data_IF_789690723759
#
_entry.id   IF_789690723759
#
_cell.length_a   1.000
_cell.length_b   1.000
_cell.length_c   1.000
_cell.angle_alpha   90.00
_cell.angle_beta   90.00
_cell.angle_gamma   90.00
#
_symmetry.space_group_name_H-M   'P 1'
#
loop_
_entity.id
_entity.type
_entity.pdbx_description
1 polymer ?
#
# COMPACT_ATOMS: atom_id res chain seq x y z
N UNK A 1 -39.48 2.72 -27.15
CA UNK A 1 -40.53 2.76 -26.06
C UNK A 1 -41.05 1.85 -24.67
N UNK A 2 -40.78 0.67 -24.37
CA UNK A 2 -40.65 -0.08 -23.02
C UNK A 2 -40.18 0.73 -22.09
N UNK A 3 -38.56 1.35 -22.54
CA UNK A 3 -37.78 2.06 -20.75
C UNK A 3 -38.01 3.11 -20.99
N UNK A 4 -38.81 4.02 -21.63
CA UNK A 4 -39.81 4.90 -20.65
C UNK A 4 -40.93 4.88 -19.90
N UNK A 5 -41.57 3.97 -20.23
CA UNK A 5 -43.39 3.70 -19.50
C UNK A 5 -42.32 2.89 -18.34
N UNK A 6 -41.33 2.20 -17.97
CA UNK A 6 -40.74 1.95 -16.51
C UNK A 6 -40.86 3.67 -15.74
N UNK A 7 -39.86 3.83 -16.80
CA UNK A 7 -39.13 5.40 -15.90
C UNK A 7 -40.67 6.85 -15.37
N UNK A 8 -41.32 5.96 -15.84
CA UNK A 8 -42.73 6.63 -15.75
C UNK A 8 -43.50 6.18 -14.46
N UNK A 9 -43.47 4.47 -14.55
CA UNK A 9 -44.06 4.05 -13.38
C UNK A 9 -43.72 4.43 -11.72
N UNK A 10 -42.36 4.54 -11.80
CA UNK A 10 -41.62 4.63 -10.33
C UNK A 10 -41.95 5.93 -10.06
N UNK A 11 -41.89 6.73 -11.08
CA UNK A 11 -42.63 8.62 -10.29
C UNK A 11 -43.18 8.81 -9.99
N UNK A 12 -44.76 7.92 -10.67
CA UNK A 12 -46.26 7.94 -10.90
C UNK A 12 -46.63 7.33 -9.49
N UNK A 13 -46.06 6.82 -8.88
CA UNK A 13 -46.77 6.19 -7.98
C UNK A 13 -46.72 7.10 -6.45
N UNK A 14 -45.86 8.33 -6.15
CA UNK A 14 -46.17 9.58 -5.43
C UNK A 14 -46.97 10.20 -6.19
N UNK A 15 -47.34 10.81 -7.45
CA UNK A 15 -48.23 11.78 -7.66
C UNK A 15 -49.29 11.17 -8.56
N UNK A 16 -50.20 10.67 -7.83
CA UNK A 16 -51.67 10.80 -8.10
C UNK A 16 -52.52 11.66 -7.07
N UNK A 17 -52.31 12.70 -7.25
CA UNK A 17 -53.83 13.63 -7.14
C UNK A 17 -53.97 15.00 -8.11
N UNK A 18 -55.17 14.28 -8.82
CA UNK A 18 -56.34 15.17 -10.12
C UNK A 18 -55.73 16.42 -10.14
N UNK A 19 -56.12 16.83 -11.48
CA UNK A 19 -55.80 18.50 -12.65
C UNK A 19 -57.04 19.10 -11.84
N UNK A 20 -56.80 20.00 -12.05
CA UNK A 20 -57.52 21.11 -11.30
C UNK A 20 -57.58 22.43 -12.43
N UNK A 21 -58.62 22.29 -13.46
CA UNK A 21 -58.96 23.19 -14.55
C UNK A 21 -58.94 24.67 -14.17
N UNK A 22 -57.73 25.26 -14.08
CA UNK A 22 -58.62 27.09 -14.28
C UNK A 22 -57.68 27.88 -15.56
N UNK A 23 -57.82 28.27 -16.34
CA UNK A 23 -57.22 29.60 -16.94
C UNK A 23 -57.00 30.53 -16.18
N UNK A 24 -55.68 30.55 -15.63
CA UNK A 24 -55.36 31.80 -15.33
C UNK A 24 -53.38 31.78 -15.59
N UNK A 25 -53.53 32.95 -16.35
CA UNK A 25 -51.62 33.18 -17.09
C UNK A 25 -50.92 31.85 -16.02
N UNK A 26 -49.97 30.90 -16.59
CA UNK A 26 -49.72 29.68 -16.10
C UNK A 26 -48.64 30.05 -14.80
N UNK A 27 -49.16 30.05 -13.32
CA UNK A 27 -48.13 30.48 -12.32
C UNK A 27 -46.92 29.40 -11.59
N UNK A 28 -46.94 28.24 -12.61
CA UNK A 28 -46.32 27.30 -12.34
C UNK A 28 -45.30 27.85 -11.77
N UNK A 29 -44.13 28.43 -12.60
CA UNK A 29 -42.77 29.52 -12.35
C UNK A 29 -43.26 30.22 -11.80
N UNK A 30 -44.08 30.59 -11.29
CA UNK A 30 -44.03 32.50 -10.07
C UNK A 30 -43.18 31.57 -8.83
N UNK A 31 -42.15 32.50 -8.43
CA UNK A 31 -40.91 32.43 -7.36
C UNK A 31 -40.28 31.53 -7.85
N UNK A 32 -40.58 30.58 -9.08
CA UNK A 32 -39.02 29.22 -9.10
C UNK A 32 -37.95 29.87 -9.42
N UNK A 33 -37.56 30.83 -11.00
CA UNK A 33 -36.39 31.17 -11.16
C UNK A 33 -35.85 32.14 -9.93
N UNK A 34 -34.64 32.26 -9.67
CA UNK A 34 -33.84 33.03 -8.79
C UNK A 34 -32.81 32.53 -7.90
N UNK A 35 -32.12 32.97 -7.11
CA UNK A 35 -31.13 32.34 -6.59
C UNK A 35 -31.49 32.03 -4.74
N UNK A 36 -31.32 31.12 -4.48
CA UNK A 36 -31.99 30.22 -2.81
C UNK A 36 -30.60 30.18 -2.28
N UNK A 37 -30.34 31.29 -1.25
CA UNK A 37 -28.99 31.04 -0.42
C UNK A 37 -29.43 31.25 1.12
N UNK A 38 -28.76 31.04 2.01
CA UNK A 38 -28.49 30.97 3.23
C UNK A 38 -29.77 30.51 3.87
N UNK A 39 -30.73 31.42 4.71
CA UNK A 39 -31.68 30.53 5.67
C UNK A 39 -32.68 30.37 4.41
N UNK A 40 -32.57 30.65 3.09
CA UNK A 40 -33.52 30.52 2.03
C UNK A 40 -33.43 28.98 1.10
N UNK A 41 -32.41 28.37 1.56
CA UNK A 41 -32.48 27.33 1.34
C UNK A 41 -31.79 26.37 1.99
N UNK A 42 -32.05 24.29 2.01
CA UNK A 42 -31.72 23.48 2.94
C UNK A 42 -31.39 22.38 1.67
N UNK A 43 -30.28 21.69 2.06
CA UNK A 43 -30.19 20.95 1.01
C UNK A 43 -29.92 19.87 1.77
N UNK A 44 -29.96 18.24 1.54
CA UNK A 44 -29.92 17.53 1.88
C UNK A 44 -28.89 16.16 0.57
N UNK A 45 -28.01 15.51 0.86
CA UNK A 45 -27.24 14.74 -0.23
C UNK A 45 -27.08 13.32 0.73
N UNK A 46 -27.69 12.52 -0.17
CA UNK A 46 -27.87 11.31 0.29
C UNK A 46 -28.26 11.21 1.83
N UNK A 47 -29.47 11.58 1.99
CA UNK A 47 -29.82 11.77 3.36
C UNK A 47 -29.48 12.47 4.44
N UNK A 48 -27.78 13.00 4.21
CA UNK A 48 -27.42 13.71 5.31
C UNK A 48 -27.62 15.10 5.23
N UNK A 49 -28.13 16.15 6.01
CA UNK A 49 -27.90 17.29 5.25
C UNK A 49 -26.63 17.97 5.17
N UNK A 50 -26.62 18.83 4.39
CA UNK A 50 -25.18 19.32 3.79
C UNK A 50 -24.91 20.76 4.83
N UNK A 51 -23.68 20.38 5.12
CA UNK A 51 -23.36 21.41 6.25
C UNK A 51 -21.95 21.72 5.78
N UNK A 52 -21.48 21.99 4.41
CA UNK A 52 -20.38 23.10 3.71
C UNK A 52 -21.44 24.60 4.26
N UNK A 53 -20.47 25.18 4.26
CA UNK A 53 -21.23 26.87 4.22
C UNK A 53 -22.17 27.29 3.08
N UNK A 54 -23.15 28.39 3.48
CA UNK A 54 -24.00 28.80 2.84
C UNK A 54 -24.28 27.82 1.66
N UNK A 55 -25.16 27.02 1.66
CA UNK A 55 -25.67 26.73 0.43
C UNK A 55 -26.35 27.32 -0.95
N UNK A 56 -26.00 27.36 -1.99
CA UNK A 56 -26.19 27.97 -2.74
C UNK A 56 -26.93 27.02 -3.94
N UNK A 57 -28.46 28.24 -4.75
CA UNK A 57 -28.90 26.78 -5.80
C UNK A 57 -29.46 28.49 -6.47
N UNK A 58 -28.95 28.16 -7.65
CA UNK A 58 -29.64 29.41 -8.73
C UNK A 58 -30.29 28.42 -9.64
N UNK A 59 -31.83 28.78 -10.17
CA UNK A 59 -32.88 28.24 -10.88
C UNK A 59 -33.16 29.07 -12.07
N UNK A 60 -32.88 29.00 -13.14
CA UNK A 60 -32.97 29.86 -14.42
C UNK A 60 -33.81 28.68 -15.32
N UNK A 61 -34.91 29.36 -16.27
CA UNK A 61 -35.54 28.86 -17.32
C UNK A 61 -37.01 29.52 -17.69
N UNK A 62 -37.73 28.98 -18.19
CA UNK A 62 -39.37 30.20 -18.64
C UNK A 62 -40.20 28.77 -19.11
N UNK A 63 -39.64 27.54 -19.01
CA UNK A 63 -40.22 26.10 -18.78
C UNK A 63 -40.38 25.23 -18.33
N UNK A 64 -41.72 24.68 -17.62
CA UNK A 64 -41.75 24.53 -16.58
C UNK A 64 -41.19 22.70 -16.53
N UNK A 65 -40.78 22.11 -18.31
CA UNK A 65 -40.17 20.68 -18.26
C UNK A 65 -38.89 21.20 -18.75
N UNK A 66 -38.38 22.04 -18.75
CA UNK A 66 -36.74 22.68 -19.21
C UNK A 66 -36.13 23.55 -18.51
N UNK A 67 -35.70 23.37 -16.90
CA UNK A 67 -35.57 24.60 -16.18
C UNK A 67 -34.06 23.70 -15.94
N UNK A 68 -33.26 24.87 -15.32
CA UNK A 68 -31.95 24.75 -15.38
C UNK A 68 -31.62 24.89 -13.56
N UNK A 69 -30.93 23.85 -12.81
CA UNK A 69 -30.75 24.16 -11.18
C UNK A 69 -29.16 24.25 -11.19
N UNK A 70 -28.59 25.21 -11.09
CA UNK A 70 -27.01 25.60 -10.92
C UNK A 70 -27.27 25.48 -8.90
N UNK A 71 -25.72 24.16 -8.78
CA UNK A 71 -26.01 23.92 -7.42
C UNK A 71 -24.32 24.04 -6.54
N UNK A 72 -24.27 25.03 -5.79
CA UNK A 72 -22.83 25.24 -5.85
C UNK A 72 -22.21 24.25 -4.53
N UNK A 73 -20.78 24.14 -4.57
CA UNK A 73 -20.23 23.11 -3.28
C UNK A 73 -21.08 21.82 -2.79
N UNK A 74 -22.30 21.54 -3.43
CA UNK A 74 -22.70 20.21 -2.65
C UNK A 74 -23.06 18.77 -3.67
N UNK A 75 -22.46 19.01 -4.52
CA UNK A 75 -22.48 17.89 -5.83
C UNK A 75 -20.84 17.33 -6.00
N UNK A 76 -20.61 16.63 -5.57
CA UNK A 76 -19.55 15.23 -6.15
C UNK A 76 -17.94 16.40 -6.05
N UNK A 77 -18.17 17.24 -4.66
CA UNK A 77 -16.96 17.92 -4.51
C UNK A 77 -16.70 19.30 -5.53
N UNK A 78 -17.89 19.69 -6.41
CA UNK A 78 -17.79 20.87 -7.65
C UNK A 78 -18.26 21.82 -6.85
N UNK A 79 -17.46 23.02 -7.69
CA UNK A 79 -17.75 23.86 -7.09
C UNK A 79 -18.67 24.66 -7.54
N UNK A 80 -19.47 24.43 -8.64
CA UNK A 80 -20.58 24.52 -9.10
C UNK A 80 -21.19 22.84 -10.03
N UNK A 81 -22.52 22.29 -10.18
CA UNK A 81 -22.89 21.35 -10.61
C UNK A 81 -24.31 21.83 -11.51
N UNK A 82 -24.78 21.75 -12.25
CA UNK A 82 -25.96 22.26 -13.24
C UNK A 82 -26.51 20.80 -13.71
N UNK A 83 -27.89 20.72 -13.25
CA UNK A 83 -28.52 20.13 -13.87
C UNK A 83 -29.51 20.83 -14.92
N UNK A 84 -29.82 20.36 -16.14
CA UNK A 84 -30.76 20.66 -17.14
C UNK A 84 -31.86 19.87 -17.06
N UNK A 85 -33.00 20.55 -17.94
CA UNK A 85 -34.07 19.69 -18.45
C UNK A 85 -35.15 19.08 -17.10
N UNK A 86 -35.11 20.29 -15.93
CA UNK A 86 -35.79 19.96 -14.59
C UNK A 86 -37.21 20.12 -14.97
N UNK A 87 -38.42 19.00 -14.35
CA UNK A 87 -39.65 19.05 -14.41
C UNK A 87 -39.87 20.08 -12.92
N UNK A 88 -41.20 21.32 -13.10
CA UNK A 88 -41.56 21.78 -12.15
C UNK A 88 -42.99 21.92 -11.94
N UNK A 89 -44.24 21.60 -11.00
CA UNK A 89 -45.29 21.20 -10.84
C UNK A 89 -45.63 21.92 -9.69
N UNK A 90 -46.63 22.10 -9.45
CA UNK A 90 -47.31 22.39 -8.67
C UNK A 90 -48.41 21.40 -7.86
N UNK A 91 -47.84 21.47 -6.46
CA UNK A 91 -48.80 20.63 -5.44
C UNK A 91 -49.92 21.07 -5.15
N UNK A 92 -51.09 20.24 -3.75
CA UNK A 92 -51.83 20.37 -3.68
C UNK A 92 -51.82 21.93 -2.81
N UNK A 93 -50.70 22.29 -2.13
CA UNK A 93 -50.38 23.49 -1.15
C UNK A 93 -49.66 24.20 -1.92
N UNK A 94 -49.98 24.57 -3.19
CA UNK A 94 -49.55 25.84 -4.05
C UNK A 94 -48.41 25.92 -4.09
N UNK A 95 -47.23 24.72 -3.82
CA UNK A 95 -45.59 24.90 -3.94
C UNK A 95 -45.69 24.34 -5.19
N UNK A 96 -44.58 24.61 -5.49
CA UNK A 96 -43.65 23.90 -6.61
C UNK A 96 -42.75 22.70 -6.29
N UNK A 97 -43.14 21.68 -6.97
CA UNK A 97 -42.14 20.69 -6.36
C UNK A 97 -41.29 20.35 -8.00
N UNK A 98 -40.27 19.85 -7.71
CA UNK A 98 -38.80 19.88 -8.94
C UNK A 98 -38.09 18.41 -9.22
N UNK A 99 -37.96 18.13 -10.00
CA UNK A 99 -36.97 16.62 -10.29
C UNK A 99 -36.38 17.14 -11.27
N UNK A 100 -35.28 16.47 -11.18
CA UNK A 100 -34.16 16.85 -12.50
C UNK A 100 -33.13 15.53 -12.22
N UNK A 101 -33.17 14.68 -13.39
CA UNK A 101 -31.89 13.77 -13.35
C UNK A 101 -31.16 13.80 -14.54
N UNK A 102 -29.43 14.10 -14.39
CA UNK A 102 -28.77 14.67 -15.18
C UNK A 102 -29.76 14.88 -16.74
N UNK A 103 -29.24 16.06 -16.97
CA UNK A 103 -29.07 16.47 -18.54
C UNK A 103 -27.93 17.15 -19.38
N UNK A 104 -26.98 17.12 -18.62
CA UNK A 104 -25.72 17.07 -19.68
C UNK A 104 -24.09 17.06 -18.90
N UNK A 105 -23.55 15.48 -19.41
CA UNK A 105 -22.25 15.49 -19.65
C UNK A 105 -21.36 15.75 -18.34
N UNK A 106 -21.59 15.73 -17.33
CA UNK A 106 -20.48 16.92 -16.26
C UNK A 106 -19.73 15.37 -15.33
N UNK A 107 -20.66 14.30 -15.31
CA UNK A 107 -20.45 13.22 -14.96
C UNK A 107 -20.62 12.17 -16.43
N UNK A 108 -20.11 10.87 -15.67
CA UNK A 108 -19.78 9.66 -16.62
C UNK A 108 -19.89 8.55 -15.73
N UNK A 109 -19.61 8.65 -14.54
CA UNK A 109 -19.32 7.66 -13.27
C UNK A 109 -20.23 8.04 -12.23
N UNK A 110 -20.75 9.13 -11.91
CA UNK A 110 -21.84 9.05 -11.37
C UNK A 110 -23.11 9.64 -12.10
N UNK A 111 -24.64 9.39 -11.38
CA UNK A 111 -25.63 9.72 -11.59
C UNK A 111 -25.93 10.69 -10.92
N UNK A 112 -26.51 11.68 -11.23
CA UNK A 112 -27.25 12.92 -10.11
C UNK A 112 -28.49 12.91 -9.75
N UNK A 113 -29.43 13.24 -8.96
CA UNK A 113 -31.18 13.39 -9.28
C UNK A 113 -30.97 14.36 -8.25
N UNK A 114 -31.79 15.12 -8.52
CA UNK A 114 -32.59 16.25 -7.46
C UNK A 114 -34.24 16.22 -7.66
N UNK A 115 -34.42 16.23 -6.00
CA UNK A 115 -35.97 16.55 -6.02
C UNK A 115 -36.05 17.37 -4.58
N UNK A 116 -37.13 18.09 -4.66
CA UNK A 116 -37.52 19.19 -3.52
C UNK A 116 -38.63 20.06 -4.42
N UNK A 117 -39.01 20.90 -2.98
CA UNK A 117 -40.08 21.69 -3.14
C UNK A 117 -40.09 23.64 -3.12
N UNK A 118 -40.14 24.05 -3.28
CA UNK A 118 -40.23 25.55 -3.18
C UNK A 118 -41.46 26.21 -2.82
N UNK A 119 -41.26 26.76 -1.33
CA UNK A 119 -42.52 26.78 -0.88
C UNK A 119 -42.03 28.47 -0.31
N UNK A 120 -43.06 29.66 0.03
CA UNK A 120 -42.57 30.73 -0.01
C UNK A 120 -40.97 31.41 0.27
N UNK A 121 -40.49 31.40 -1.09
CA UNK A 121 -39.19 31.87 -1.46
C UNK A 121 -38.01 30.71 -0.49
N UNK A 122 -38.43 29.45 0.00
CA UNK A 122 -37.27 28.43 0.18
C UNK A 122 -37.41 27.97 -0.69
N UNK A 123 -36.27 27.00 -0.58
CA UNK A 123 -36.12 25.37 -1.41
C UNK A 123 -35.49 24.24 -0.33
N UNK A 124 -36.22 23.49 -0.49
CA UNK A 124 -35.97 22.26 0.31
C UNK A 124 -35.34 21.05 -0.61
N UNK A 125 -33.96 20.52 -0.68
CA UNK A 125 -33.79 19.87 -2.13
C UNK A 125 -33.05 18.99 -1.61
N UNK A 126 -33.16 17.77 -2.21
CA UNK A 126 -32.63 16.03 -1.79
C UNK A 126 -31.91 16.07 -3.07
N UNK A 127 -30.68 15.46 -2.65
CA UNK A 127 -30.05 15.39 -4.20
C UNK A 127 -29.76 13.62 -3.50
N UNK A 128 -29.55 13.18 -4.64
CA UNK A 128 -29.04 11.87 -4.72
C UNK A 128 -28.32 11.49 -5.39
N UNK A 129 -26.72 11.35 -5.27
CA UNK A 129 -25.46 10.54 -5.85
C UNK A 129 -25.55 8.95 -5.94
N UNK A 130 -25.75 8.33 -7.16
CA UNK A 130 -25.04 7.02 -7.16
C UNK A 130 -23.98 6.94 -8.20
N UNK A 131 -23.58 6.15 -7.91
CA UNK A 131 -22.22 5.81 -9.00
C UNK A 131 -20.79 5.03 -8.10
N UNK A 132 -19.63 5.57 -9.34
CA UNK A 132 -18.44 5.21 -8.91
C UNK A 132 -17.97 6.15 -8.02
N UNK A 133 -18.08 7.33 -7.84
CA UNK A 133 -16.61 7.93 -6.93
C UNK A 133 -17.40 8.12 -5.81
N UNK A 134 -16.60 7.93 -4.57
CA UNK A 134 -16.48 8.12 -3.01
C UNK A 134 -15.37 7.49 -2.41
N UNK A 135 -15.69 7.55 -1.19
CA UNK A 135 -14.87 6.38 -0.06
C UNK A 135 -15.32 4.93 0.52
N UNK A 136 -14.64 4.19 0.27
CA UNK A 136 -14.93 2.73 0.59
C UNK A 136 -14.01 2.11 1.82
N UNK A 137 -14.55 1.72 2.71
CA UNK A 137 -14.39 1.34 4.01
C UNK A 137 -15.15 0.74 5.07
N UNK A 138 -14.68 -0.06 5.82
CA UNK A 138 -15.53 -0.79 6.70
C UNK A 138 -16.75 -1.57 6.10
N UNK A 139 -17.76 -1.36 6.57
CA UNK A 139 -19.07 -2.28 6.14
C UNK A 139 -19.35 -1.80 4.74
N UNK A 140 -18.41 -0.49 4.01
CA UNK A 140 -18.40 -0.57 2.46
C UNK A 140 -17.51 -0.84 1.31
N UNK A 141 -16.82 -1.67 2.10
CA UNK A 141 -15.81 -2.51 1.59
C UNK A 141 -15.78 -3.75 2.15
N UNK A 142 -15.49 -4.46 0.82
CA UNK A 142 -15.06 -6.39 0.75
C UNK A 142 -14.13 -6.68 -0.08
N UNK A 143 -13.24 -6.40 0.30
CA UNK A 143 -11.88 -6.57 -0.22
C UNK A 143 -10.94 -8.02 0.18
N UNK A 144 -10.19 -7.92 -0.81
CA UNK A 144 -9.16 -9.75 -0.98
C UNK A 144 -7.68 -8.95 -1.45
N UNK A 145 -6.77 -9.53 -0.52
CA UNK A 145 -5.27 -9.42 -1.67
C UNK A 145 -4.40 -10.95 -1.83
N UNK A 146 -4.22 -11.07 -2.84
CA UNK A 146 -3.52 -12.04 -3.45
C UNK A 146 -4.43 -13.48 -3.24
N UNK A 147 -5.56 -13.27 -3.18
CA UNK A 147 -6.43 -14.40 -2.88
C UNK A 147 -7.03 -14.64 -1.36
N UNK A 148 -5.93 -13.84 -0.15
CA UNK A 148 -6.54 -13.71 0.89
C UNK A 148 -7.66 -12.72 1.02
N UNK A 149 -8.14 -12.86 2.41
CA UNK A 149 -8.69 -11.38 2.91
C UNK A 149 -7.96 -10.46 3.25
N UNK A 150 -8.32 -9.01 3.18
CA UNK A 150 -7.56 -8.12 3.34
C UNK A 150 -7.57 -7.81 4.55
N UNK A 151 -6.03 -6.72 5.28
CA UNK A 151 -6.27 -6.39 6.23
C UNK A 151 -7.04 -5.65 6.99
N UNK A 152 -7.24 -5.27 8.19
CA UNK A 152 -7.71 -4.38 8.65
C UNK A 152 -7.67 -2.64 8.39
N UNK A 153 -8.60 -2.65 8.46
CA UNK A 153 -8.24 -0.86 8.34
C UNK A 153 -7.80 0.04 6.83
N UNK A 154 -7.96 -1.27 5.63
CA UNK A 154 -8.03 -0.73 4.65
C UNK A 154 -9.02 0.17 4.03
N UNK A 155 -8.62 0.76 3.17
CA UNK A 155 -9.39 1.90 2.44
C UNK A 155 -8.94 1.93 0.94
N UNK A 156 -10.12 2.33 0.21
CA UNK A 156 -10.39 2.28 -1.04
C UNK A 156 -11.16 3.83 -2.18
N UNK A 157 -10.76 4.56 -2.83
CA UNK A 157 -11.34 5.77 -3.18
C UNK A 157 -11.66 6.11 -4.38
N UNK A 158 -12.66 6.07 -5.30
CA UNK A 158 -12.59 6.39 -6.84
C UNK A 158 -13.06 8.20 -6.48
N UNK A 159 -12.39 8.04 -7.80
CA UNK A 159 -12.04 10.14 -7.38
C UNK A 159 -12.34 9.93 -9.76
N UNK A 160 -12.24 11.19 -9.83
CA UNK A 160 -12.78 11.77 -11.24
C UNK A 160 -14.28 12.10 -11.65
N UNK A 161 -14.28 12.49 -12.60
CA UNK A 161 -15.91 12.71 -13.23
C UNK A 161 -16.37 11.93 -13.91
N UNK A 162 -15.01 12.03 -14.99
CA UNK A 162 -15.20 11.08 -16.30
C UNK A 162 -14.42 9.54 -16.10
N UNK A 163 -15.11 8.44 -16.65
CA UNK A 163 -14.46 7.24 -17.11
C UNK A 163 -13.17 7.58 -17.76
N UNK A 164 -12.45 8.55 -18.40
CA UNK A 164 -11.59 9.22 -19.13
C UNK A 164 -10.43 9.39 -17.85
N UNK A 165 -11.05 10.04 -16.90
CA UNK A 165 -10.00 10.67 -15.83
C UNK A 165 -10.22 9.81 -14.40
N UNK A 166 -11.13 8.90 -14.47
CA UNK A 166 -11.38 8.18 -13.12
C UNK A 166 -10.03 7.49 -12.31
N UNK A 167 -9.48 7.57 -11.29
CA UNK A 167 -8.64 6.96 -10.34
C UNK A 167 -9.60 5.68 -9.41
N UNK A 168 -8.34 5.33 -9.22
CA UNK A 168 -8.26 4.33 -7.71
C UNK A 168 -7.91 4.76 -6.89
N UNK A 169 -7.20 4.70 -5.57
CA UNK A 169 -6.56 5.00 -4.31
C UNK A 169 -6.86 4.51 -3.92
N UNK A 170 -5.70 3.71 -3.32
CA UNK A 170 -6.13 2.33 -2.24
C UNK A 170 -4.89 2.53 -1.17
N UNK A 171 -5.57 1.87 0.26
CA UNK A 171 -4.39 2.52 1.45
C UNK A 171 -4.65 1.12 2.32
N UNK A 172 -3.25 0.99 2.78
CA UNK A 172 -3.32 -0.15 3.76
C UNK A 172 -2.66 -2.24 2.69
N UNK A 173 -3.09 -1.61 1.76
CA UNK A 173 -3.51 -2.97 0.86
C UNK A 173 -1.76 -3.91 0.48
N UNK A 174 -0.77 -2.61 0.37
CA UNK A 174 0.65 -3.22 0.01
C UNK A 174 1.69 -2.82 0.97
N UNK A 175 2.43 -4.52 1.03
CA UNK A 175 3.09 -4.49 2.33
C UNK A 175 4.89 -3.33 1.95
N UNK A 176 4.88 -2.28 3.44
CA UNK A 176 5.56 -1.49 2.71
C UNK A 176 5.44 -0.27 1.83
N UNK A 177 4.02 0.20 1.79
CA UNK A 177 3.70 1.28 1.15
C UNK A 177 2.94 2.07 2.72
N UNK A 178 3.89 2.90 2.86
CA UNK A 178 3.23 4.08 4.02
C UNK A 178 2.37 4.94 3.31
N UNK A 179 2.16 5.48 1.87
CA UNK A 179 1.41 6.12 1.26
C UNK A 179 0.11 5.62 0.35
N UNK A 180 -0.73 5.87 0.03
CA UNK A 180 -1.67 5.47 -0.94
C UNK A 180 -1.37 5.04 -2.39
N UNK A 181 -1.53 4.04 -2.87
CA UNK A 181 -1.07 3.70 -4.16
C UNK A 181 -2.71 4.34 -4.92
N UNK A 182 -2.00 5.32 -6.27
CA UNK A 182 -2.40 6.18 -6.96
C UNK A 182 -2.81 5.24 -8.22
N UNK A 183 -3.95 4.77 -8.58
CA UNK A 183 -4.10 3.70 -10.03
C UNK A 183 -4.43 4.70 -10.67
N UNK A 184 -3.66 5.43 -11.56
CA UNK A 184 -4.30 6.17 -12.86
C UNK A 184 -4.67 5.16 -14.02
N UNK A 185 -5.83 5.95 -14.95
CA UNK A 185 -6.33 5.51 -15.94
C UNK A 185 -7.23 4.45 -15.99
N UNK A 186 -8.06 4.03 -14.93
CA UNK A 186 -8.82 3.14 -14.36
C UNK A 186 -9.26 2.92 -15.25
N UNK A 187 -9.34 1.82 -15.89
CA UNK A 187 -11.00 1.14 -17.10
C UNK A 187 -12.07 0.88 -15.79
N UNK A 188 -13.14 1.79 -16.04
CA UNK A 188 -14.18 1.63 -15.80
C UNK A 188 -15.62 1.74 -16.71
N UNK A 189 -16.56 1.06 -15.94
CA UNK A 189 -17.62 0.81 -17.02
C UNK A 189 -18.79 0.96 -15.91
N UNK A 190 -19.23 1.66 -15.88
CA UNK A 190 -21.04 2.62 -15.18
C UNK A 190 -22.15 2.42 -15.80
N UNK A 191 -22.67 1.35 -15.34
CA UNK A 191 -24.09 1.21 -15.65
C UNK A 191 -25.48 1.08 -14.69
N UNK A 192 -26.22 2.08 -15.28
CA UNK A 192 -27.43 2.33 -13.74
C UNK A 192 -26.70 2.52 -12.45
N UNK A 193 -26.57 2.12 -11.35
CA UNK A 193 -26.10 1.96 -10.23
C UNK A 193 -25.20 0.55 -9.61
N UNK A 194 -24.75 0.27 -11.09
CA UNK A 194 -23.53 -0.91 -10.95
C UNK A 194 -22.32 -0.26 -11.55
N UNK A 195 -21.34 -0.21 -11.28
CA UNK A 195 -19.69 0.20 -12.15
C UNK A 195 -18.80 -1.61 -11.75
N UNK A 196 -18.31 -1.21 -13.27
CA UNK A 196 -16.89 -2.37 -12.85
C UNK A 196 -15.44 -1.89 -13.47
N UNK A 197 -14.79 -2.21 -12.48
CA UNK A 197 -13.66 -1.58 -12.50
C UNK A 197 -12.02 -2.17 -12.95
N UNK A 198 -10.93 -2.25 -13.57
CA UNK A 198 -9.84 -3.21 -13.25
C UNK A 198 -8.88 -1.86 -13.61
N UNK A 199 -7.52 -1.79 -13.50
CA UNK A 199 -6.37 -0.78 -13.48
C UNK A 199 -5.18 -1.71 -12.63
N UNK A 200 -3.88 -1.02 -13.12
CA UNK A 200 -2.84 -1.70 -12.51
C UNK A 200 -1.62 -0.36 -12.15
N UNK A 201 -1.15 -0.29 -11.56
CA UNK A 201 0.38 0.59 -11.21
C UNK A 201 1.47 -0.19 -11.52
N UNK A 202 2.39 0.01 -11.66
CA UNK A 202 3.56 -0.30 -11.72
C UNK A 202 4.45 0.76 -11.53
N UNK A 203 5.92 0.03 -10.86
CA UNK A 203 7.33 0.50 -10.37
C UNK A 203 8.45 -0.67 -10.76
N UNK A 204 9.67 0.02 -10.36
CA UNK A 204 10.68 -0.74 -9.89
C UNK A 204 10.66 -1.82 -9.83
N UNK A 205 9.85 -2.08 -8.70
CA UNK A 205 9.55 -3.02 -7.58
C UNK A 205 8.55 -4.19 -7.53
N UNK A 206 7.67 -3.54 -8.10
CA UNK A 206 6.40 -4.26 -8.03
C UNK A 206 5.13 -4.22 -8.97
N UNK A 207 3.98 -4.50 -9.57
CA UNK A 207 2.77 -4.39 -10.27
C UNK A 207 1.94 -4.95 -9.15
N UNK A 208 0.72 -3.78 -8.83
CA UNK A 208 -0.10 -3.77 -7.85
C UNK A 208 -1.28 -3.83 -9.42
N UNK A 209 -2.50 -4.86 -9.60
CA UNK A 209 -3.44 -4.95 -9.92
C UNK A 209 -4.81 -4.83 -9.29
N UNK A 210 -5.68 -4.06 -9.73
CA UNK A 210 -7.00 -4.37 -8.84
C UNK A 210 -7.86 -4.38 -10.09
N UNK A 211 -9.03 -5.21 -9.42
CA UNK A 211 -10.39 -5.57 -10.39
C UNK A 211 -11.93 -5.42 -9.19
N UNK A 212 -12.29 -4.63 -9.71
CA UNK A 212 -13.73 -5.08 -8.81
C UNK A 212 -14.82 -4.11 -9.39
N UNK A 213 -15.92 -4.49 -8.71
CA UNK A 213 -17.28 -3.73 -8.87
C UNK A 213 -17.72 -2.89 -7.39
N UNK A 214 -19.00 -1.61 -8.27
CA UNK A 214 -19.60 -1.11 -6.69
C UNK A 214 -20.69 -1.47 -6.82
N UNK A 215 -21.64 -1.93 -6.20
CA UNK A 215 -22.92 -2.08 -6.42
C UNK A 215 -24.11 -0.98 -5.40
N UNK A 216 -24.96 -0.38 -5.46
CA UNK A 216 -25.74 0.35 -4.17
C UNK A 216 -24.78 0.43 -2.99
N UNK A 217 -23.30 1.40 -3.79
CA UNK A 217 -22.41 2.18 -2.49
C UNK A 217 -21.56 1.51 -1.46
N UNK A 218 -21.74 -0.22 -1.79
CA UNK A 218 -20.57 -1.04 -1.39
C UNK A 218 -19.26 -1.39 -2.86
N UNK A 219 -18.10 -1.69 -2.77
CA UNK A 219 -17.15 -1.90 -3.27
C UNK A 219 -17.04 -3.63 -2.73
N UNK A 220 -16.80 -4.24 -4.05
CA UNK A 220 -15.79 -5.31 -4.02
C UNK A 220 -14.73 -5.25 -4.21
N UNK A 221 -13.95 -5.33 -3.68
CA UNK A 221 -12.18 -4.64 -4.78
C UNK A 221 -11.27 -5.92 -4.37
N UNK A 222 -10.73 -7.18 -5.59
CA UNK A 222 -9.73 -7.59 -5.32
C UNK A 222 -8.10 -7.07 -6.12
N UNK A 223 -7.63 -7.16 -5.00
CA UNK A 223 -6.07 -6.44 -5.00
C UNK A 223 -4.84 -7.43 -5.61
N UNK A 224 -3.80 -7.48 -6.25
CA UNK A 224 -3.18 -8.71 -6.93
C UNK A 224 -1.53 -7.47 -6.26
N UNK A 225 -0.77 -8.30 -5.84
CA UNK A 225 0.22 -7.78 -5.49
C UNK A 225 1.42 -8.54 -6.07
N UNK A 226 2.19 -8.12 -7.12
CA UNK A 226 3.22 -9.05 -8.14
C UNK A 226 4.62 -8.30 -7.76
N UNK A 227 5.75 -8.81 -6.95
CA UNK A 227 7.14 -8.48 -6.67
C UNK A 227 7.82 -8.37 -8.05
N UNK A 228 8.43 -7.57 -8.58
CA UNK A 228 8.99 -7.88 -10.09
C UNK A 228 10.30 -7.09 -9.49
N UNK A 229 10.88 -6.90 -8.18
CA UNK A 229 12.34 -6.38 -8.04
C UNK A 229 13.12 -7.67 -8.61
N UNK A 230 14.66 -7.38 -8.86
CA UNK A 230 15.21 -8.21 -9.15
C UNK A 230 15.79 -9.10 -8.42
N UNK A 231 15.66 -9.65 -7.23
CA UNK A 231 16.00 -10.38 -5.74
C UNK A 231 14.88 -11.57 -6.24
N UNK A 232 13.97 -11.48 -6.97
CA UNK A 232 13.36 -12.19 -7.11
C UNK A 232 13.34 -13.93 -7.94
N UNK A 233 13.27 -14.51 -6.76
CA UNK A 233 13.70 -15.88 -7.84
C UNK A 233 14.04 -17.05 -5.81
N UNK A 234 14.88 -17.99 -6.51
CA UNK A 234 15.53 -18.80 -5.54
C UNK A 234 16.93 -18.69 -5.51
N UNK A 235 17.43 -18.43 -4.69
CA UNK A 235 19.14 -18.27 -4.14
C UNK A 235 19.69 -19.12 -3.63
N UNK A 236 21.15 -19.67 -3.36
CA UNK A 236 21.80 -20.09 -2.45
C UNK A 236 23.28 -19.47 -2.01
N UNK A 237 23.68 -19.58 -1.26
CA UNK A 237 25.23 -18.91 -0.88
C UNK A 237 26.16 -19.01 -1.89
N UNK A 238 26.40 -18.07 -2.74
CA UNK A 238 27.85 -17.86 -3.68
C UNK A 238 28.60 -18.66 -3.06
N UNK A 239 29.58 -19.57 -3.86
CA UNK A 239 30.90 -19.71 -3.77
C UNK A 239 32.20 -18.76 -4.35
N UNK A 240 33.39 -18.49 -4.03
CA UNK A 240 34.01 -17.89 -4.54
C UNK A 240 35.39 -18.55 -4.47
N UNK A 241 36.46 -18.65 -5.53
CA UNK A 241 37.72 -18.89 -4.44
C UNK A 241 38.14 -17.82 -3.77
N UNK A 242 38.93 -17.94 -2.23
CA UNK A 242 39.53 -17.40 -1.43
C UNK A 242 40.55 -18.41 -0.64
N UNK A 243 40.88 -18.19 0.43
CA UNK A 243 41.46 -18.71 1.82
C UNK A 243 40.30 -19.10 2.20
N UNK A 244 41.21 -20.53 2.65
CA UNK A 244 39.84 -21.39 4.15
C UNK A 244 40.58 -21.06 5.12
N UNK A 245 40.20 -21.53 6.54
CA UNK A 245 40.67 -21.45 7.63
C UNK A 245 42.70 -21.88 8.20
N UNK A 246 42.99 -22.28 6.87
CA UNK A 246 44.40 -22.56 7.08
C UNK A 246 45.44 -21.93 6.33
N UNK A 247 44.73 -20.49 5.68
CA UNK A 247 45.20 -20.08 4.52
C UNK A 247 45.31 -20.95 3.44
N UNK A 248 45.06 -21.93 2.43
CA UNK A 248 44.80 -22.54 1.85
C UNK A 248 44.01 -22.11 0.72
N UNK A 249 43.81 -21.97 -0.78
CA UNK A 249 43.27 -21.49 -1.82
C UNK A 249 42.21 -22.71 -2.29
N UNK A 250 40.67 -22.50 -1.78
CA UNK A 250 39.90 -22.94 -2.35
C UNK A 250 38.40 -22.44 -2.51
N UNK A 251 37.21 -22.93 -3.13
CA UNK A 251 36.43 -22.98 -2.83
C UNK A 251 35.87 -22.49 -1.85
N UNK A 252 35.55 -21.06 -1.43
CA UNK A 252 34.75 -21.28 0.06
C UNK A 252 33.44 -20.09 -0.55
N UNK A 253 32.54 -19.80 1.17
CA UNK A 253 31.42 -19.14 0.33
C UNK A 253 31.89 -17.47 0.15
N UNK A 254 30.82 -17.01 -0.31
CA UNK A 254 31.44 -15.49 -0.52
C UNK A 254 30.45 -14.77 0.03
N UNK A 255 31.42 -14.48 1.42
CA UNK A 255 31.38 -13.21 2.45
C UNK A 255 32.08 -12.18 1.92
N UNK A 256 30.66 -10.50 1.84
CA UNK A 256 31.30 -9.60 2.06
C UNK A 256 31.79 -8.83 3.02
N UNK A 257 32.93 -8.34 2.81
CA UNK A 257 33.32 -8.07 3.84
C UNK A 257 34.23 -6.73 3.20
N UNK A 258 33.59 -5.32 3.09
CA UNK A 258 34.07 -4.33 2.30
C UNK A 258 34.81 -3.30 3.39
N UNK A 259 35.70 -2.79 3.35
CA UNK A 259 36.05 -1.47 4.17
C UNK A 259 37.09 -1.06 3.53
N UNK A 260 36.54 0.57 3.04
CA UNK A 260 37.54 1.73 2.41
C UNK A 260 37.37 2.61 3.79
N UNK A 261 38.94 3.52 3.68
CA UNK A 261 39.03 4.61 4.33
C UNK A 261 39.81 5.62 3.56
N UNK A 262 40.36 6.60 3.73
CA UNK A 262 40.61 7.65 3.25
C UNK A 262 42.17 7.60 3.33
N UNK A 263 42.83 6.40 4.32
CA UNK A 263 44.55 6.41 4.67
C UNK A 263 45.01 4.99 3.62
N UNK A 264 43.63 4.51 3.53
CA UNK A 264 43.79 2.77 2.80
C UNK A 264 44.89 1.82 3.97
N UNK A 265 44.94 2.11 5.36
CA UNK A 265 45.46 1.80 6.60
C UNK A 265 44.35 2.16 7.93
N UNK A 266 44.40 0.50 8.73
CA UNK A 266 44.00 0.41 9.61
C UNK A 266 44.78 0.13 10.70
N UNK A 267 44.38 0.70 12.32
CA UNK A 267 44.80 -0.32 13.28
C UNK A 267 44.48 -1.36 13.50
N UNK A 268 44.77 -2.63 14.03
CA UNK A 268 44.12 -4.12 13.86
C UNK A 268 45.31 -5.00 14.51
N UNK A 269 44.60 -5.77 15.70
CA UNK A 269 45.29 -6.27 16.49
C UNK A 269 47.10 -5.71 16.84
N UNK A 270 46.63 -4.43 17.38
CA UNK A 270 47.91 -3.97 18.18
C UNK A 270 48.83 -3.22 16.60
N UNK A 271 48.60 -3.38 15.36
CA UNK A 271 49.33 -3.27 14.32
C UNK A 271 48.64 -2.60 13.41
N UNK A 272 49.53 -1.44 12.98
CA UNK A 272 48.94 -0.81 11.37
C UNK A 272 48.36 -1.81 10.53
N UNK A 273 48.02 -2.07 9.38
CA UNK A 273 47.54 -3.30 8.41
C UNK A 273 47.11 -1.95 7.24
N UNK A 274 47.31 -2.77 6.36
CA UNK A 274 46.68 -2.52 4.85
C UNK A 274 45.43 -2.76 5.10
N UNK A 275 44.08 -1.42 4.54
CA UNK A 275 42.86 -1.73 4.75
C UNK A 275 42.24 -3.08 4.08
N UNK A 276 42.82 -3.39 2.84
CA UNK A 276 42.57 -4.81 1.78
C UNK A 276 42.64 -5.78 2.55
N UNK A 277 43.51 -6.08 3.56
CA UNK A 277 43.87 -7.55 4.38
C UNK A 277 42.81 -7.59 5.58
N UNK A 278 42.38 -6.89 5.65
CA UNK A 278 41.13 -6.88 7.19
C UNK A 278 39.79 -7.81 6.39
N UNK A 279 39.11 -7.39 5.80
CA UNK A 279 38.01 -8.11 5.20
C UNK A 279 38.18 -9.80 4.95
N UNK A 280 39.30 -10.23 3.80
CA UNK A 280 39.97 -11.65 4.40
C UNK A 280 40.51 -12.18 5.40
N UNK A 281 40.83 -10.99 6.53
CA UNK A 281 41.85 -12.11 7.69
C UNK A 281 40.21 -11.83 8.33
N UNK A 282 39.20 -11.46 8.91
CA UNK A 282 37.73 -11.51 9.06
C UNK A 282 37.13 -12.45 9.09
N UNK A 283 37.23 -13.03 7.49
CA UNK A 283 36.31 -13.75 6.44
C UNK A 283 37.16 -14.84 6.96
N UNK A 284 38.63 -15.43 6.86
CA UNK A 284 39.13 -16.23 7.55
C UNK A 284 38.96 -16.40 8.72
N UNK A 285 38.66 -16.03 9.67
CA UNK A 285 38.96 -15.94 11.20
C UNK A 285 36.99 -16.52 11.21
N UNK A 286 36.22 -15.74 10.44
CA UNK A 286 34.41 -16.48 10.86
C UNK A 286 34.04 -17.45 10.62
N UNK A 287 34.68 -18.19 9.10
CA UNK A 287 34.95 -19.65 8.75
C UNK A 287 35.77 -20.61 9.84
N UNK A 288 36.91 -20.09 10.09
CA UNK A 288 37.34 -20.61 11.58
C UNK A 288 36.57 -21.16 12.51
N UNK A 289 35.60 -20.47 12.89
CA UNK A 289 34.57 -20.47 14.19
C UNK A 289 33.55 -21.27 13.58
N UNK A 290 33.44 -21.71 12.66
CA UNK A 290 32.47 -22.94 11.94
C UNK A 290 30.80 -22.17 11.11
N UNK A 291 31.34 -20.71 10.49
CA UNK A 291 30.51 -20.07 9.71
C UNK A 291 30.06 -20.72 8.46
N UNK A 292 31.14 -21.51 8.25
CA UNK A 292 31.16 -22.29 6.93
C UNK A 292 29.46 -23.34 7.07
N UNK A 293 29.74 -24.45 8.23
CA UNK A 293 28.82 -25.02 8.62
C UNK A 293 27.43 -24.77 8.42
N UNK A 294 27.15 -23.27 8.92
CA UNK A 294 25.67 -22.37 9.19
C UNK A 294 25.44 -22.05 7.85
N UNK A 295 26.19 -21.98 6.94
CA UNK A 295 25.96 -21.43 5.42
C UNK A 295 25.89 -22.61 4.81
N UNK A 296 26.46 -23.83 4.19
CA UNK A 296 26.21 -24.97 3.80
C UNK A 296 25.01 -25.92 4.23
N UNK A 297 24.50 -25.13 5.80
CA UNK A 297 23.44 -26.00 5.89
C UNK A 297 22.02 -25.09 5.07
N UNK A 298 21.90 -23.87 4.92
CA UNK A 298 21.21 -23.58 3.93
C UNK A 298 21.14 -23.90 2.43
N UNK A 299 20.30 -24.82 2.44
CA UNK A 299 20.44 -25.12 0.64
C UNK A 299 19.60 -23.95 -0.35
N UNK A 300 18.71 -23.05 -0.06
CA UNK A 300 17.70 -22.58 -0.90
C UNK A 300 17.21 -21.16 0.11
N UNK A 301 17.02 -19.99 -0.22
CA UNK A 301 15.71 -19.10 -0.09
C UNK A 301 15.04 -18.55 -1.47
N UNK A 302 13.98 -18.79 -1.03
CA UNK A 302 13.22 -17.94 -2.56
C UNK A 302 12.71 -16.58 -2.02
N UNK A 303 12.79 -15.67 -2.57
CA UNK A 303 11.94 -14.56 -3.29
C UNK A 303 10.33 -15.04 -4.03
N UNK A 304 9.30 -15.01 -3.74
CA UNK A 304 7.87 -15.59 -4.29
C UNK A 304 7.60 -13.98 -5.08
N UNK A 305 7.44 -13.61 -6.16
CA UNK A 305 6.47 -12.96 -6.64
C UNK A 305 5.52 -12.28 -5.83
N UNK A 306 4.57 -13.42 -5.03
CA UNK A 306 3.37 -13.06 -3.74
C UNK A 306 3.87 -12.00 -2.42
N UNK A 307 5.42 -11.90 -2.72
CA UNK A 307 6.01 -11.17 -1.23
C UNK A 307 6.47 -12.67 -0.39
N UNK A 308 5.91 -13.67 -0.12
CA UNK A 308 6.21 -14.44 0.94
C UNK A 308 7.48 -15.28 -0.02
N UNK A 309 8.30 -15.61 1.50
CA UNK A 309 9.77 -16.20 1.43
C UNK A 309 9.19 -17.76 1.90
N UNK A 310 10.24 -18.09 1.37
CA UNK A 310 10.48 -20.19 1.34
C UNK A 310 12.22 -20.03 1.61
N UNK A 311 12.12 -21.41 2.20
CA UNK A 311 13.43 -21.34 2.85
C UNK A 311 13.96 -22.94 3.19
N UNK A 312 14.31 -23.33 2.76
CA UNK A 312 14.95 -25.52 2.34
C UNK A 312 16.72 -25.17 3.27
N UNK A 313 16.76 -26.15 3.65
CA UNK A 313 17.84 -26.21 5.18
C UNK A 313 18.30 -27.66 4.91
N UNK A 314 19.47 -28.45 4.82
CA UNK A 314 20.10 -29.34 5.76
C UNK A 314 19.81 -29.74 6.69
N UNK A 315 19.66 -31.08 7.18
CA UNK A 315 19.56 -31.26 9.01
C UNK A 315 21.22 -31.84 8.92
N UNK A 316 22.34 -31.35 9.36
CA UNK A 316 23.80 -31.92 9.88
C UNK A 316 23.91 -33.23 10.83
N UNK A 317 22.65 -33.29 11.51
CA UNK A 317 22.39 -34.22 12.17
C UNK A 317 21.81 -35.31 11.92
N UNK A 318 21.35 -35.23 10.65
CA UNK A 318 20.71 -36.80 10.22
C UNK A 318 20.97 -36.31 8.22
N UNK A 319 21.88 -36.31 8.23
CA UNK A 319 22.93 -37.05 7.29
C UNK A 319 22.90 -36.17 6.56
N UNK A 320 22.53 -34.87 6.42
CA UNK A 320 22.38 -33.85 5.19
C UNK A 320 21.27 -33.76 4.73
N UNK A 321 20.19 -34.84 5.28
CA UNK A 321 18.88 -34.80 4.66
C UNK A 321 18.54 -33.17 4.94
N UNK A 322 17.26 -33.02 3.44
CA UNK A 322 16.52 -31.63 3.37
C UNK A 322 15.80 -31.40 4.29
N UNK A 323 15.68 -30.64 5.21
CA UNK A 323 14.66 -30.37 6.20
C UNK A 323 14.25 -29.52 5.50
N UNK A 324 12.90 -29.49 4.97
CA UNK A 324 11.27 -28.28 5.03
C UNK A 324 10.85 -28.07 6.04
N UNK A 325 11.31 -27.06 6.27
CA UNK A 325 10.34 -26.30 7.80
C UNK A 325 8.45 -27.13 7.46
N UNK A 326 8.32 -27.49 8.18
CA UNK A 326 6.65 -27.77 8.14
C UNK A 326 5.94 -26.63 7.73
N UNK A 327 4.84 -26.34 6.98
CA UNK A 327 3.91 -25.27 6.96
C UNK A 327 3.18 -24.94 8.63
N UNK A 328 2.85 -25.86 9.49
CA UNK A 328 1.94 -25.28 9.87
C UNK A 328 3.31 -24.78 11.21
N UNK A 329 4.75 -24.75 11.31
CA UNK A 329 5.35 -24.29 12.05
C UNK A 329 5.49 -22.99 11.49
N UNK A 330 5.84 -22.32 10.16
CA UNK A 330 5.75 -21.33 9.24
C UNK A 330 4.94 -20.93 8.25
N UNK A 331 3.62 -21.15 8.72
CA UNK A 331 2.69 -20.63 7.37
C UNK A 331 3.47 -19.85 6.57
N UNK A 332 2.30 -19.86 5.30
CA UNK A 332 2.83 -19.07 3.79
C UNK A 332 2.28 -17.51 4.41
N UNK A 333 3.07 -16.27 4.13
CA UNK A 333 2.90 -14.88 4.51
C UNK A 333 3.28 -14.87 6.01
N UNK A 334 3.78 -15.56 7.08
CA UNK A 334 4.73 -15.27 8.12
C UNK A 334 5.94 -14.91 8.19
N UNK A 335 6.55 -14.97 7.29
CA UNK A 335 7.66 -14.21 6.45
C UNK A 335 7.71 -13.62 5.36
N UNK A 336 7.19 -12.19 4.73
CA UNK A 336 7.31 -11.69 3.66
C UNK A 336 8.30 -10.70 3.27
N UNK A 337 8.35 -10.49 1.76
CA UNK A 337 9.50 -9.51 1.49
C UNK A 337 8.89 -8.37 0.86
N UNK A 338 9.55 -7.24 0.66
CA UNK A 338 9.23 -6.43 -0.66
C UNK A 338 10.27 -5.43 -1.18
N UNK A 339 10.41 -4.74 -1.80
CA UNK A 339 11.76 -3.94 -2.46
C UNK A 339 11.32 -2.76 -2.05
N UNK A 340 11.82 -1.57 -1.71
CA UNK A 340 11.49 -0.37 -2.19
C UNK A 340 12.92 0.56 -1.82
N UNK A 341 13.46 1.33 -2.29
CA UNK A 341 14.56 2.62 -1.87
C UNK A 341 15.73 1.57 -2.57
N UNK A 342 16.01 0.87 -3.38
CA UNK A 342 16.92 0.32 -3.63
C UNK A 342 17.77 -1.06 -2.29
N UNK A 343 16.73 -1.29 -1.42
CA UNK A 343 16.58 -2.26 -0.43
C UNK A 343 15.91 -3.36 -0.49
N UNK A 344 16.22 -4.63 -0.03
CA UNK A 344 14.50 -5.62 0.26
C UNK A 344 14.46 -5.21 1.72
N UNK A 345 13.38 -5.53 2.21
CA UNK A 345 13.10 -5.89 3.73
C UNK A 345 12.46 -7.02 3.73
N UNK A 346 12.93 -7.32 4.72
CA UNK A 346 12.44 -8.79 5.36
C UNK A 346 11.15 -8.42 6.59
N UNK A 347 10.09 -8.77 6.40
CA UNK A 347 9.05 -8.46 7.44
C UNK A 347 8.80 -9.53 7.95
N UNK A 348 8.90 -10.06 8.92
CA UNK A 348 9.12 -11.15 9.81
C UNK A 348 7.98 -10.57 11.55
N UNK A 349 7.41 -11.16 11.73
CA UNK A 349 6.29 -11.53 12.76
C UNK A 349 7.14 -11.46 13.99
N UNK A 350 6.50 -10.10 15.10
CA UNK A 350 7.17 -10.45 15.72
C UNK A 350 7.20 -11.51 17.28
N UNK A 351 6.19 -12.41 16.72
CA UNK A 351 5.78 -13.45 17.94
C UNK A 351 6.70 -14.66 17.70
N UNK A 352 7.04 -14.45 16.80
CA UNK A 352 7.92 -15.80 16.14
C UNK A 352 9.21 -15.19 16.68
N UNK A 353 9.69 -13.98 16.30
CA UNK A 353 11.11 -13.88 16.91
C UNK A 353 11.07 -14.10 18.60
N UNK A 354 10.35 -13.56 19.05
CA UNK A 354 10.10 -13.52 20.88
C UNK A 354 10.39 -15.09 20.83
N UNK A 355 9.72 -15.65 20.08
CA UNK A 355 9.77 -17.62 20.32
C UNK A 355 11.01 -18.04 20.40
N UNK A 356 12.15 -17.63 19.86
CA UNK A 356 13.44 -17.79 19.49
C UNK A 356 13.81 -17.63 21.12
N UNK A 357 14.39 -18.75 21.73
CA UNK A 357 15.09 -18.55 23.15
C UNK A 357 16.16 -17.99 23.07
N UNK A 358 16.51 -17.14 24.09
CA UNK A 358 17.04 -16.04 24.57
C UNK A 358 17.34 -14.61 24.00
N UNK A 359 16.26 -14.39 24.19
CA UNK A 359 15.52 -12.46 24.28
C UNK A 359 15.67 -12.05 22.54
N UNK A 360 16.03 -12.41 21.71
CA UNK A 360 16.18 -11.91 20.39
C UNK A 360 15.53 -10.64 20.09
N UNK A 361 14.07 -11.07 20.37
CA UNK A 361 12.49 -9.76 20.18
C UNK A 361 13.55 -8.93 21.11
N UNK A 362 13.83 -8.52 22.18
CA UNK A 362 14.18 -7.26 22.63
C UNK A 362 15.72 -6.84 21.83
N UNK A 363 16.77 -7.77 21.22
CA UNK A 363 17.52 -7.11 20.38
C UNK A 363 16.91 -6.39 18.96
N UNK A 364 16.48 -7.22 18.45
CA UNK A 364 15.62 -7.01 17.17
C UNK A 364 14.75 -5.21 16.75
N UNK A 365 14.33 -5.38 18.02
CA UNK A 365 13.70 -4.24 18.50
C UNK A 365 14.58 -2.85 18.70
N UNK A 366 15.25 -3.04 18.93
CA UNK A 366 16.41 -2.12 19.04
C UNK A 366 17.04 -1.62 17.74
N UNK A 367 17.32 -2.71 16.52
CA UNK A 367 17.71 -2.75 16.03
C UNK A 367 17.21 -2.36 14.83
N UNK A 368 16.03 -2.64 15.10
CA UNK A 368 15.11 -2.55 13.44
C UNK A 368 13.37 -1.68 13.43
N UNK A 369 12.95 -1.29 12.90
CA UNK A 369 12.01 -0.44 13.02
C UNK A 369 10.71 -1.73 13.61
N UNK A 370 9.49 -1.91 14.25
CA UNK A 370 8.72 -2.62 14.56
C UNK A 370 7.50 -1.93 14.57
N UNK A 371 6.51 -1.96 13.52
CA UNK A 371 5.15 -1.89 13.06
C UNK A 371 4.44 -2.68 13.06
N UNK A 372 3.05 -2.73 12.91
CA UNK A 372 1.88 -3.44 13.19
C UNK A 372 2.25 -4.73 13.52
N UNK A 373 3.04 -5.10 15.07
CA UNK A 373 3.35 -6.13 15.60
C UNK A 373 4.33 -7.37 14.42
N UNK A 374 5.11 -6.42 13.46
CA UNK A 374 6.36 -7.23 12.30
C UNK A 374 7.40 -5.92 12.24
N UNK A 375 8.67 -6.89 12.70
CA UNK A 375 9.77 -6.36 12.29
C UNK A 375 10.50 -6.26 10.70
N UNK A 376 10.78 -4.93 10.38
CA UNK A 376 10.99 -4.41 9.34
C UNK A 376 12.29 -4.57 8.99
N UNK A 377 13.11 -5.45 8.77
CA UNK A 377 14.91 -5.79 9.08
C UNK A 377 15.26 -4.85 6.66
N UNK A 378 15.67 -4.03 6.88
CA UNK A 378 16.20 -3.48 5.68
C UNK A 378 17.55 -3.87 4.99
N UNK A 379 17.73 -4.58 4.09
CA UNK A 379 18.99 -4.86 3.16
C UNK A 379 19.13 -4.49 2.22
N UNK A 380 20.58 -3.88 2.34
CA UNK A 380 21.07 -3.15 1.18
C UNK A 380 21.18 -4.57 -0.01
N UNK A 381 20.89 -4.35 -1.52
CA UNK A 381 21.31 -5.31 -2.75
C UNK A 381 21.55 -5.00 -3.28
N UNK A 382 23.18 -5.89 -4.46
CA UNK A 382 23.61 -5.30 -5.43
C UNK A 382 23.37 -6.48 -6.89
N UNK A 383 23.16 -5.97 -8.10
CA UNK A 383 23.16 -6.75 -8.91
C UNK A 383 24.88 -7.23 -9.07
N UNK A 384 25.04 -8.52 -9.17
CA UNK A 384 26.41 -8.76 -9.46
C UNK A 384 26.36 -9.56 -11.19
N UNK A 385 27.30 -10.04 -11.52
CA UNK A 385 27.58 -10.76 -13.15
C UNK A 385 26.50 -12.17 -13.23
N UNK A 386 26.74 -12.67 -12.14
CA UNK A 386 26.76 -14.04 -12.22
C UNK A 386 25.54 -14.72 -10.21
N UNK A 387 24.79 -13.13 -10.09
CA UNK A 387 23.87 -12.82 -8.91
C UNK A 387 23.47 -11.91 -8.14
N UNK A 388 23.60 -11.86 -7.00
CA UNK A 388 22.72 -10.54 -5.83
C UNK A 388 23.96 -10.60 -4.56
N UNK A 389 24.35 -9.78 -4.84
CA UNK A 389 25.37 -8.59 -3.32
C UNK A 389 23.65 -8.53 -2.00
N UNK A 390 23.80 -9.14 -1.11
CA UNK A 390 23.07 -8.47 0.18
C UNK A 390 23.97 -8.47 1.23
N UNK A 391 23.65 -7.17 2.08
CA UNK A 391 24.50 -7.05 2.62
C UNK A 391 24.00 -5.68 3.60
N UNK A 392 24.73 -4.96 4.80
CA UNK A 392 24.80 -3.94 5.80
C UNK A 392 25.79 -3.30 5.11
N UNK A 393 24.88 -1.80 5.46
CA UNK A 393 26.64 -1.08 5.28
C UNK A 393 26.88 -0.23 6.70
N UNK A 394 27.85 0.60 6.51
CA UNK A 394 28.07 1.49 7.85
C UNK A 394 26.89 1.87 8.52
N UNK A 395 26.22 2.50 8.18
CA UNK A 395 25.15 2.95 8.73
C UNK A 395 24.42 2.12 9.48
N UNK A 396 24.12 0.92 9.26
CA UNK A 396 23.34 0.38 10.21
C UNK A 396 24.92 -0.20 10.99
N UNK A 397 25.88 -0.51 10.72
CA UNK A 397 26.83 -0.93 11.38
C UNK A 397 27.00 -0.45 12.30
N UNK A 398 27.06 0.94 12.59
CA UNK A 398 27.45 2.17 13.70
C UNK A 398 26.14 1.88 14.83
N UNK A 399 24.90 1.80 14.24
CA UNK A 399 23.88 1.53 15.13
C UNK A 399 23.96 0.07 16.22
N UNK A 400 24.17 -0.66 15.19
CA UNK A 400 24.20 -2.05 15.74
C UNK A 400 25.45 -2.98 16.59
N UNK A 401 26.50 -2.09 16.28
CA UNK A 401 27.73 -2.82 17.02
C UNK A 401 27.88 -2.70 18.66
N UNK A 402 27.19 -1.07 19.09
CA UNK A 402 27.07 -0.60 20.25
C UNK A 402 26.01 -1.84 21.01
N UNK A 403 25.06 -2.40 20.08
CA UNK A 403 24.36 -3.11 20.79
C UNK A 403 24.85 -4.58 21.06
N UNK A 404 25.37 -4.96 19.70
CA UNK A 404 26.19 -6.54 19.78
C UNK A 404 27.45 -6.32 20.63
N UNK A 405 28.13 -5.34 21.17
CA UNK A 405 29.26 -5.30 22.03
C UNK A 405 28.38 -5.42 23.42
N UNK A 406 27.22 -4.94 23.82
CA UNK A 406 26.40 -5.36 25.01
C UNK A 406 26.07 -6.47 24.97
N UNK A 407 26.19 -7.62 24.06
CA UNK A 407 25.53 -9.24 23.93
C UNK A 407 26.90 -9.71 24.40
N UNK A 408 28.61 -9.26 24.05
CA UNK A 408 29.65 -10.31 24.47
C UNK A 408 29.58 -10.45 26.13
N UNK A 409 29.39 -11.84 26.14
CA UNK A 409 29.64 -12.09 27.89
C UNK A 409 30.77 -11.29 28.63
N UNK A 410 30.79 -10.87 29.84
CA UNK A 410 31.70 -10.23 30.20
C UNK A 410 32.64 -11.00 31.10
N UNK A 411 32.50 -12.10 31.03
CA UNK A 411 33.32 -13.39 31.77
C UNK A 411 32.98 -14.90 31.03
N UNK A 412 33.57 -15.91 31.48
CA UNK A 412 33.74 -17.40 31.07
C UNK A 412 34.09 -17.40 29.08
N UNK A 413 35.25 -16.17 28.72
CA UNK A 413 35.21 -16.54 27.36
C UNK A 413 36.88 -16.84 27.81
N UNK A 414 37.11 -17.03 28.34
CA UNK A 414 38.79 -17.74 29.10
C UNK A 414 39.79 -16.97 27.82
N UNK A 415 40.56 -17.48 27.03
CA UNK A 415 41.85 -16.92 26.54
C UNK A 415 40.96 -15.94 25.67
N UNK A 416 40.07 -16.02 24.86
CA UNK A 416 39.50 -15.19 23.94
C UNK A 416 38.71 -14.04 24.69
N UNK A 417 39.02 -13.83 25.85
CA UNK A 417 38.78 -12.72 26.73
C UNK A 417 39.76 -11.33 26.88
N UNK A 418 40.85 -11.62 26.42
CA UNK A 418 42.02 -10.55 26.16
C UNK A 418 42.14 -10.14 24.93
N UNK A 419 41.75 -11.17 23.33
CA UNK A 419 41.37 -10.36 22.40
C UNK A 419 40.04 -9.93 22.10
N UNK A 420 38.98 -10.40 22.40
CA UNK A 420 38.15 -9.40 22.34
C UNK A 420 38.11 -8.41 23.03
N UNK A 421 38.90 -7.57 23.95
CA UNK A 421 39.02 -6.31 24.79
C UNK A 421 39.59 -5.85 23.88
N UNK A 422 40.64 -6.20 22.99
CA UNK A 422 41.65 -5.87 22.14
C UNK A 422 40.76 -5.64 21.18
N UNK A 423 40.10 -6.04 20.02
CA UNK A 423 39.23 -5.97 19.17
C UNK A 423 38.70 -5.29 18.99
N UNK A 424 37.86 -5.28 20.12
CA UNK A 424 36.19 -4.15 19.94
C UNK A 424 36.54 -3.03 20.15
N UNK A 425 37.44 -2.48 20.70
CA UNK A 425 37.71 -1.08 20.33
C UNK A 425 38.60 -0.66 19.16
N UNK A 426 38.73 -1.38 18.73
CA UNK A 426 39.48 -1.58 17.12
C UNK A 426 38.71 -1.63 16.29
N UNK A 427 37.54 -1.91 16.08
CA UNK A 427 36.07 -2.37 15.42
C UNK A 427 35.48 -1.47 15.56
N UNK A 428 35.17 -0.94 16.66
CA UNK A 428 34.65 0.64 16.85
C UNK A 428 35.27 1.90 16.13
N UNK A 429 36.45 1.80 16.19
CA UNK A 429 37.35 2.94 15.37
C UNK A 429 37.03 2.84 13.96
N UNK A 430 37.44 1.14 13.56
CA UNK A 430 37.55 1.06 12.05
C UNK A 430 36.22 1.53 11.54
N UNK A 431 34.91 0.86 12.05
CA UNK A 431 33.30 1.61 11.70
C UNK A 431 33.63 3.01 11.47
N UNK A 432 33.74 3.84 12.71
CA UNK A 432 33.54 5.11 12.91
C UNK A 432 34.41 5.82 11.45
N UNK A 433 35.75 5.23 11.12
CA UNK A 433 36.47 5.99 10.64
C UNK A 433 36.46 5.66 8.95
N UNK A 434 35.87 4.63 8.86
CA UNK A 434 35.83 4.15 7.69
C UNK A 434 34.74 5.33 6.55
N UNK A 435 35.14 4.95 5.10
CA UNK A 435 34.40 5.75 4.17
C UNK A 435 32.91 4.43 4.07
N UNK A 436 33.41 4.02 3.93
CA UNK A 436 32.58 2.46 3.54
C UNK A 436 32.80 1.64 4.40
N UNK A 437 31.83 0.74 5.13
CA UNK A 437 31.84 -0.36 5.63
C UNK A 437 30.70 -1.54 5.31
N UNK A 438 30.64 -2.77 4.91
CA UNK A 438 29.59 -3.55 4.50
C UNK A 438 30.00 -5.01 4.39
N UNK A 439 28.94 -5.64 5.32
CA UNK A 439 29.17 -6.90 5.88
C UNK A 439 28.09 -7.46 5.12
N UNK A 440 28.11 -8.60 4.29
CA UNK A 440 27.34 -9.47 3.93
C UNK A 440 27.13 -10.60 3.57
N UNK A 441 26.25 -11.37 2.35
CA UNK A 441 26.67 -12.21 1.77
C UNK A 441 26.40 -12.12 -0.06
N UNK A 442 27.42 -12.38 -0.60
CA UNK A 442 26.74 -12.99 -2.74
C UNK A 442 26.10 -14.49 -2.35
N UNK A 443 25.08 -13.95 -2.73
CA UNK A 443 23.59 -14.93 -3.43
C UNK A 443 23.83 -15.24 -4.87
N UNK A 444 24.14 -16.99 -5.23
CA UNK A 444 23.95 -17.20 -6.73
C UNK A 444 22.73 -18.24 -6.30
N UNK A 445 21.79 -18.03 -8.08
CA UNK A 445 20.69 -18.08 -8.26
C UNK A 445 21.06 -19.67 -8.67
N UNK A 446 19.78 -20.77 -8.02
CA UNK A 446 19.81 -21.62 -8.25
C UNK A 446 18.83 -21.95 -9.51
N UNK A 447 20.18 -22.79 -10.22
CA UNK A 447 19.57 -23.56 -11.31
C UNK A 447 18.76 -24.52 -11.46
N UNK A 448 16.97 -24.41 -11.90
CA UNK A 448 16.45 -26.03 -12.06
C UNK A 448 17.23 -27.08 -12.55
#
# INVERSE_FOLDING_TARGET
MKKRLSRFLYAITALVLVAGCSKDSDKTLDGVPGTYEGSNVTITVNGSMYSGGNAKVEVTGTVQDDMTFKIYNAVLGQAEYTVTGCEVRVDNDNSRVFGGEQGGGASDLNKVVITGKINNGKMVMNITITGATGSYNGEKLSASINGAEAPEGVSAQITGLKTSDAKLIIDGFVLGEDEPIEITNLQITTLNTQSQFSGEYTDEYKTVSVSGQIIDHTMSLEVGVKNTSAVVGKWKIAKEMGLDNFGNETEVHRVIINVENTTGKIIFLGSEQDVNVFGPFLKMIAMGYGLDNYLDALNYFEFKENGSIALSFNDPQNGNAEMTIPNELIPEGTIRWYAKEGKVYFVVNMDLINMIPGGYGSIFSQLFEVKDGYVHVPINFTKTANGVDIYFDKAFLQQAFPIIKGLIPSEGLGDLQAIIEMVIPEMETIINESTKFEVGLGLAKVTE
#
